data_IF_296551224895
#
_entry.id   IF_296551224895
#
_cell.length_a   1.000
_cell.length_b   1.000
_cell.length_c   1.000
_cell.angle_alpha   90.00
_cell.angle_beta   90.00
_cell.angle_gamma   90.00
#
_symmetry.space_group_name_H-M   'P 1'
#
loop_
_entity.id
_entity.type
_entity.pdbx_description
1 polymer ?
#
# COMPACT_ATOMS: atom_id res chain seq x y z
N UNK A 1 -24.81 -15.90 -11.20
CA UNK A 1 -23.41 -16.51 -11.00
C UNK A 1 -22.86 -15.62 -9.52
N UNK A 2 -23.26 -16.29 -8.20
CA UNK A 2 -22.57 -15.63 -7.11
C UNK A 2 -21.03 -15.24 -7.49
N UNK A 3 -20.85 -13.79 -7.27
CA UNK A 3 -19.69 -13.39 -7.07
C UNK A 3 -18.73 -14.58 -6.33
N UNK A 4 -17.58 -14.75 -6.27
CA UNK A 4 -16.49 -15.41 -5.33
C UNK A 4 -16.64 -14.57 -4.36
N UNK A 5 -16.82 -15.17 -2.86
CA UNK A 5 -16.80 -14.66 -1.68
C UNK A 5 -15.91 -13.54 -1.88
N UNK A 6 -15.89 -12.60 -1.97
CA UNK A 6 -14.92 -11.07 -1.46
C UNK A 6 -14.39 -11.15 -0.24
N UNK A 7 -13.43 -10.58 0.30
CA UNK A 7 -13.21 -10.40 1.36
C UNK A 7 -13.42 -9.32 2.38
N UNK A 8 -14.62 -8.58 2.65
CA UNK A 8 -14.90 -7.46 2.87
C UNK A 8 -14.54 -6.95 3.74
N UNK A 9 -14.53 -7.30 5.01
CA UNK A 9 -14.12 -7.19 5.93
C UNK A 9 -12.12 -6.66 5.64
N UNK A 10 -11.74 -7.88 5.21
CA UNK A 10 -10.20 -7.02 4.89
C UNK A 10 -9.82 -6.00 3.56
N UNK A 11 -11.01 -5.54 3.05
CA UNK A 11 -11.22 -5.06 2.71
C UNK A 11 -11.08 -3.21 3.04
N UNK A 12 -12.21 -3.23 3.78
CA UNK A 12 -12.93 -2.23 5.09
C UNK A 12 -11.14 -2.35 5.62
N UNK A 13 -10.57 -3.40 6.27
CA UNK A 13 -9.34 -3.12 7.12
C UNK A 13 -8.27 -2.26 6.45
N UNK A 14 -8.24 -2.76 5.22
CA UNK A 14 -7.03 -2.10 4.37
C UNK A 14 -7.32 -0.24 3.81
N UNK A 15 -8.30 -0.06 3.67
CA UNK A 15 -9.45 0.93 3.87
C UNK A 15 -9.07 1.96 5.14
N UNK A 16 -9.14 1.44 5.71
CA UNK A 16 -8.84 2.25 7.39
C UNK A 16 -7.57 2.72 7.40
N UNK A 17 -6.41 1.25 6.77
CA UNK A 17 -5.09 1.67 7.04
C UNK A 17 -4.34 2.84 6.37
N UNK A 18 -5.56 2.84 5.16
CA UNK A 18 -5.01 3.71 3.96
C UNK A 18 -5.06 5.14 4.78
N UNK A 19 -6.49 5.25 4.82
CA UNK A 19 -6.98 6.61 5.64
C UNK A 19 -6.21 7.08 6.82
N UNK A 20 -5.82 6.07 7.59
CA UNK A 20 -4.68 6.34 8.94
C UNK A 20 -3.57 6.73 8.54
N UNK A 21 -2.70 6.27 7.36
CA UNK A 21 -1.47 6.34 6.68
C UNK A 21 -1.48 7.91 6.53
N UNK A 22 -2.61 8.53 5.23
CA UNK A 22 -3.07 9.73 4.74
C UNK A 22 -2.85 10.88 5.86
N UNK A 23 -3.43 10.41 6.95
CA UNK A 23 -3.28 11.58 8.26
C UNK A 23 -2.55 11.12 9.06
N UNK A 24 -1.83 9.77 9.25
CA UNK A 24 -0.31 9.99 9.08
C UNK A 24 0.74 11.09 9.05
N UNK A 25 0.51 11.24 7.55
CA UNK A 25 1.29 12.04 6.82
C UNK A 25 1.15 13.74 6.80
N UNK A 26 -0.27 13.88 6.79
CA UNK A 26 -0.34 14.95 7.30
C UNK A 26 -0.22 15.72 8.58
N UNK A 27 0.02 15.27 9.75
CA UNK A 27 0.71 15.58 10.59
C UNK A 27 1.63 15.51 10.94
N UNK A 28 2.04 14.97 10.17
CA UNK A 28 4.18 14.90 9.77
C UNK A 28 4.08 16.45 9.11
N UNK A 29 3.51 17.08 8.62
CA UNK A 29 3.67 18.21 7.91
C UNK A 29 4.04 19.05 8.89
N UNK A 30 3.26 18.81 10.19
CA UNK A 30 3.09 19.94 11.50
C UNK A 30 4.56 19.40 12.31
N UNK A 31 5.04 18.66 11.91
CA UNK A 31 6.22 18.42 12.21
C UNK A 31 5.95 17.89 13.94
N UNK A 32 4.83 17.26 13.77
CA UNK A 32 4.30 16.61 15.18
C UNK A 32 5.13 14.94 14.96
N UNK A 33 5.04 14.31 15.94
CA UNK A 33 5.41 13.08 15.67
C UNK A 33 4.59 11.95 16.23
N UNK A 34 3.42 12.50 16.48
CA UNK A 34 1.82 11.56 16.18
C UNK A 34 1.53 10.88 15.40
N UNK A 35 1.10 9.36 15.81
CA UNK A 35 1.08 8.00 15.34
C UNK A 35 2.09 7.57 14.67
N UNK A 36 3.27 6.97 16.11
CA UNK A 36 4.34 6.50 15.88
C UNK A 36 4.51 5.21 14.88
N UNK A 37 3.28 4.04 14.94
CA UNK A 37 3.03 3.38 14.31
C UNK A 37 2.32 3.22 12.77
N UNK A 38 1.56 4.24 12.40
CA UNK A 38 1.55 4.42 11.21
C UNK A 38 1.61 4.18 10.30
N UNK A 39 3.30 4.10 9.88
CA UNK A 39 4.20 3.99 9.16
C UNK A 39 3.87 2.16 8.78
N UNK A 40 3.58 1.06 9.75
CA UNK A 40 3.13 -0.17 9.93
C UNK A 40 2.23 -0.83 9.46
N UNK A 41 1.59 0.41 8.82
CA UNK A 41 0.45 -0.10 7.65
C UNK A 41 0.25 -0.28 6.33
N UNK A 42 1.92 -0.45 6.32
CA UNK A 42 2.74 -1.14 4.93
C UNK A 42 3.08 -2.22 4.91
N UNK A 43 3.04 -2.66 7.04
CA UNK A 43 3.79 -4.03 6.50
C UNK A 43 2.27 -5.05 6.67
N UNK A 44 1.03 -4.37 7.46
CA UNK A 44 0.26 -4.57 7.42
C UNK A 44 -0.75 -5.05 5.32
N UNK A 45 -0.23 -4.13 4.45
CA UNK A 45 -0.60 -4.52 3.31
C UNK A 45 0.50 -5.67 2.63
N UNK A 46 1.37 -5.48 3.60
CA UNK A 46 2.38 -7.18 2.73
C UNK A 46 1.97 -7.71 3.42
N UNK A 47 1.44 -8.41 4.50
CA UNK A 47 0.49 -9.69 5.10
C UNK A 47 -0.87 -9.88 4.18
N UNK A 48 -1.96 -8.68 3.62
CA UNK A 48 -2.49 -8.68 2.90
C UNK A 48 -2.53 -8.91 1.52
N UNK A 49 -1.64 -8.47 0.48
CA UNK A 49 -1.03 -8.78 -0.45
C UNK A 49 -0.23 -10.28 -0.70
N UNK A 50 0.54 -10.78 -0.08
CA UNK A 50 0.45 -12.44 0.56
C UNK A 50 -0.69 -13.06 0.58
N UNK A 51 -1.53 -12.89 1.37
CA UNK A 51 -3.34 -13.47 1.15
C UNK A 51 -3.88 -13.77 0.24
N UNK A 52 -3.75 -12.33 -0.43
CA UNK A 52 -4.74 -12.06 -1.39
C UNK A 52 -4.14 -12.49 -2.81
N UNK A 53 -2.94 -12.27 -3.18
CA UNK A 53 -2.43 -13.08 -4.00
C UNK A 53 -2.05 -14.78 -4.37
N UNK A 54 -2.25 -15.20 -3.04
CA UNK A 54 -2.31 -16.56 -3.03
C UNK A 54 -3.54 -17.18 -3.16
N UNK A 55 -4.79 -16.74 -2.66
CA UNK A 55 -6.17 -16.60 -3.18
C UNK A 55 -6.90 -16.16 -4.60
N UNK A 56 -6.18 -15.28 -5.05
CA UNK A 56 -6.32 -15.36 -6.74
C UNK A 56 -5.81 -15.80 -7.22
N UNK A 57 -4.73 -16.59 -7.03
CA UNK A 57 -4.25 -16.58 -8.72
C UNK A 57 -2.76 -18.42 -8.18
N UNK A 58 -2.90 -18.28 -6.46
CA UNK A 58 -2.35 -19.93 -6.35
C UNK A 58 -2.41 -21.21 -6.97
N UNK A 59 -4.18 -21.32 -6.65
CA UNK A 59 -4.79 -22.58 -8.09
C UNK A 59 -4.34 -22.39 -9.21
N UNK A 60 -4.89 -21.27 -9.95
CA UNK A 60 -4.37 -21.33 -11.33
C UNK A 60 -3.23 -21.38 -11.72
N UNK A 61 -2.27 -20.91 -10.85
CA UNK A 61 -0.62 -21.01 -10.92
C UNK A 61 -0.32 -22.75 -11.22
N UNK A 62 -0.69 -23.24 -10.02
CA UNK A 62 -0.39 -24.53 -9.86
C UNK A 62 -1.18 -25.65 -10.53
N UNK A 63 -2.21 -25.40 -10.78
CA UNK A 63 -3.00 -26.32 -12.43
C UNK A 63 -2.87 -25.49 -13.57
N UNK A 64 -1.56 -24.92 -13.43
CA UNK A 64 -1.28 -24.40 -15.08
C UNK A 64 -2.03 -23.86 -15.48
N UNK A 65 -3.02 -23.51 -15.36
CA UNK A 65 -4.33 -22.76 -15.95
C UNK A 65 -3.71 -20.78 -15.98
N UNK A 66 -2.56 -20.57 -15.13
CA UNK A 66 -2.38 -19.54 -15.59
C UNK A 66 0.08 -19.23 -15.65
N UNK A 67 0.43 -19.20 -16.77
CA UNK A 67 1.73 -18.73 -17.04
C UNK A 67 1.97 -17.97 -15.93
N UNK A 68 3.51 -17.83 -15.56
CA UNK A 68 4.03 -16.42 -14.68
C UNK A 68 3.85 -15.50 -15.42
N UNK A 69 4.20 -15.61 -17.07
CA UNK A 69 4.15 -13.95 -17.34
C UNK A 69 2.58 -13.23 -17.48
N UNK A 70 1.61 -14.38 -17.52
CA UNK A 70 0.37 -13.76 -17.28
C UNK A 70 0.03 -13.02 -15.74
N UNK A 71 0.67 -13.86 -15.18
CA UNK A 71 0.10 -13.33 -13.45
C UNK A 71 1.30 -11.70 -13.30
N UNK A 72 2.66 -12.01 -14.05
CA UNK A 72 3.30 -10.27 -14.15
C UNK A 72 2.61 -9.59 -15.03
N UNK A 73 2.09 -9.39 -16.03
CA UNK A 73 0.53 -8.88 -16.60
C UNK A 73 -0.08 -8.64 -15.83
N UNK A 74 -0.70 -8.93 -15.18
CA UNK A 74 -2.21 -9.19 -14.08
C UNK A 74 -1.51 -8.19 -13.09
N UNK A 75 -0.81 -8.23 -12.27
CA UNK A 75 0.03 -7.15 -11.62
C UNK A 75 0.46 -5.84 -12.37
N UNK A 76 0.96 -5.51 -12.92
CA UNK A 76 1.35 -4.66 -14.18
C UNK A 76 -0.06 -3.88 -14.48
N UNK A 77 -0.88 -4.28 -15.31
CA UNK A 77 -2.20 -4.07 -15.39
C UNK A 77 -3.06 -3.52 -14.60
N UNK A 78 -3.15 -3.79 -12.74
CA UNK A 78 -3.54 -3.87 -11.93
C UNK A 78 -2.55 -2.63 -11.45
N UNK A 79 -1.61 -1.99 -11.24
CA UNK A 79 -0.96 -1.42 -10.14
C UNK A 79 -0.64 0.02 -11.36
N UNK A 80 0.39 -0.63 -12.14
CA UNK A 80 0.50 0.43 -12.55
C UNK A 80 -0.12 2.22 -13.45
N UNK A 81 -1.20 1.73 -13.76
CA UNK A 81 -2.32 3.24 -14.04
C UNK A 81 -2.07 4.32 -13.16
N UNK A 82 -2.20 3.98 -12.11
CA UNK A 82 -2.25 5.16 -11.04
C UNK A 82 -0.69 5.55 -10.54
N UNK A 83 0.16 4.83 -10.97
CA UNK A 83 1.50 4.34 -10.20
C UNK A 83 2.29 5.63 -11.56
N UNK A 84 1.84 5.60 -13.04
CA UNK A 84 2.01 6.59 -13.40
C UNK A 84 1.39 7.97 -13.48
N UNK A 85 0.19 8.20 -13.17
CA UNK A 85 -0.78 9.15 -13.08
C UNK A 85 0.08 9.41 -12.04
N UNK A 86 0.03 9.19 -10.82
CA UNK A 86 0.91 9.89 -9.50
C UNK A 86 1.95 10.27 -9.85
N UNK A 87 2.95 9.85 -10.71
CA UNK A 87 4.67 10.17 -10.91
C UNK A 87 4.65 10.92 -11.77
N UNK A 88 4.25 11.08 -12.97
CA UNK A 88 3.45 12.25 -13.71
C UNK A 88 3.18 13.35 -13.38
N UNK A 89 2.30 13.32 -12.28
CA UNK A 89 1.79 14.72 -10.99
C UNK A 89 3.19 14.98 -10.54
N UNK A 90 3.64 14.44 -10.00
CA UNK A 90 5.44 13.96 -9.31
C UNK A 90 6.40 14.88 -10.37
N UNK A 91 6.67 14.65 -11.59
CA UNK A 91 7.36 14.82 -12.43
C UNK A 91 6.72 16.31 -13.04
N UNK A 92 5.64 16.82 -13.08
CA UNK A 92 5.48 18.07 -13.35
C UNK A 92 5.51 19.22 -12.27
N UNK A 93 5.50 18.81 -11.12
CA UNK A 93 5.52 19.34 -10.02
C UNK A 93 7.44 19.71 -9.68
N UNK A 94 8.25 18.35 -10.70
CA UNK A 94 9.72 18.63 -10.27
C UNK A 94 10.16 19.38 -11.49
N UNK A 95 9.52 19.85 -12.41
CA UNK A 95 9.62 20.36 -13.78
C UNK A 95 9.27 21.90 -13.38
N UNK A 96 8.54 22.22 -12.58
CA UNK A 96 8.07 24.04 -12.00
C UNK A 96 9.33 23.59 -11.54
N UNK A 97 9.98 23.41 -10.41
CA UNK A 97 11.03 23.61 -9.47
C UNK A 97 12.30 23.50 -10.23
N UNK A 98 12.83 23.21 -11.43
CA UNK A 98 13.75 23.26 -12.46
C UNK A 98 13.07 24.80 -12.80
N UNK A 99 12.35 24.98 -13.67
CA UNK A 99 11.57 26.24 -14.27
C UNK A 99 12.07 27.48 -13.33
N UNK A 100 11.99 27.76 -12.22
CA UNK A 100 11.34 28.73 -11.09
C UNK A 100 12.46 28.71 -9.92
N UNK A 101 13.27 27.79 -9.87
CA UNK A 101 14.38 27.69 -7.95
C UNK A 101 15.65 27.70 -8.46
N UNK A 102 15.73 27.10 -9.70
CA UNK A 102 17.26 26.10 -10.10
C UNK A 102 17.56 25.29 -9.32
N UNK A 103 17.14 24.67 -8.31
CA UNK A 103 17.55 23.58 -7.30
C UNK A 103 18.35 22.20 -8.24
N UNK A 104 17.64 22.11 -9.48
CA UNK A 104 17.27 20.75 -10.07
C UNK A 104 17.59 20.99 -11.59
N UNK A 105 18.79 19.95 -12.09
CA UNK A 105 18.90 20.76 -13.35
C UNK A 105 18.10 19.55 -14.46
N UNK A 106 17.76 19.33 -15.51
CA UNK A 106 17.27 18.98 -16.63
C UNK A 106 17.45 17.40 -16.84
N UNK A 107 19.14 17.33 -16.36
CA UNK A 107 19.62 16.02 -16.48
C UNK A 107 19.13 15.14 -15.65
N UNK A 108 19.17 15.93 -14.37
CA UNK A 108 18.54 15.21 -12.84
C UNK A 108 17.19 15.13 -12.78
N UNK A 109 16.27 15.75 -13.54
CA UNK A 109 15.07 15.58 -13.49
C UNK A 109 14.82 14.34 -14.86
N UNK A 110 15.44 14.11 -15.71
CA UNK A 110 15.28 12.98 -16.95
C UNK A 110 15.57 11.66 -16.16
N UNK A 111 16.38 11.72 -15.35
CA UNK A 111 17.01 10.56 -14.57
C UNK A 111 16.23 10.16 -13.48
N UNK A 112 15.69 10.91 -12.71
CA UNK A 112 14.95 10.62 -11.64
C UNK A 112 13.39 10.31 -12.03
N UNK A 113 13.21 10.91 -13.07
CA UNK A 113 11.71 10.74 -14.18
C UNK A 113 11.74 8.94 -14.46
N UNK A 114 12.66 9.12 -15.66
CA UNK A 114 13.22 7.38 -15.85
C UNK A 114 12.98 6.25 -15.26
N UNK A 115 13.92 6.20 -13.61
CA UNK A 115 13.17 5.12 -12.49
C UNK A 115 11.95 5.80 -11.56
N UNK A 116 11.45 6.46 -11.33
CA UNK A 116 10.15 7.20 -10.75
C UNK A 116 9.40 6.24 -11.79
N UNK A 117 9.10 6.12 -13.06
CA UNK A 117 8.43 5.49 -13.99
C UNK A 117 8.68 3.92 -13.70
N UNK A 118 9.84 4.09 -13.65
CA UNK A 118 9.81 2.12 -13.50
C UNK A 118 10.18 1.53 -12.06
N UNK A 119 9.18 2.63 -11.07
CA UNK A 119 8.96 2.34 -9.99
C UNK A 119 10.57 1.94 -8.55
N UNK A 120 11.80 2.06 -9.95
CA UNK A 120 13.13 2.00 -8.81
C UNK A 120 13.68 3.41 -8.07
N UNK A 121 14.38 2.89 -7.15
CA UNK A 121 15.04 3.82 -6.13
C UNK A 121 15.99 4.84 -6.96
N UNK A 122 16.11 6.25 -6.86
CA UNK A 122 16.99 7.15 -7.22
C UNK A 122 17.78 7.86 -6.16
N UNK A 123 19.18 7.46 -6.05
CA UNK A 123 20.14 8.07 -5.46
C UNK A 123 20.37 9.25 -6.25
N UNK A 124 19.98 10.14 -7.11
CA UNK A 124 20.49 11.30 -8.16
C UNK A 124 21.12 12.22 -6.98
N UNK A 125 19.81 12.79 -5.94
CA UNK A 125 20.07 13.58 -4.86
C UNK A 125 20.64 13.31 -3.56
N UNK A 126 21.81 12.97 -3.68
CA UNK A 126 22.37 12.55 -2.07
C UNK A 126 21.99 13.22 -0.88
N UNK A 127 21.61 14.60 -1.03
CA UNK A 127 20.93 15.53 0.20
C UNK A 127 20.02 15.31 0.16
N UNK A 128 18.84 14.53 -0.30
CA UNK A 128 17.43 14.12 0.19
C UNK A 128 17.23 12.81 0.61
N UNK A 129 17.04 12.35 1.74
CA UNK A 129 16.49 11.47 2.97
C UNK A 129 15.74 10.36 1.76
N UNK A 130 15.01 10.74 0.70
CA UNK A 130 13.84 9.64 0.51
C UNK A 130 14.73 9.18 -0.73
N UNK A 131 14.60 8.15 -1.09
CA UNK A 131 15.17 7.33 -2.17
C UNK A 131 14.18 7.58 -3.57
N UNK A 132 12.77 8.13 -3.05
CA UNK A 132 11.89 8.20 -4.11
C UNK A 132 11.11 9.44 -4.61
N UNK A 133 12.15 10.28 -5.00
CA UNK A 133 11.07 11.74 -4.84
C UNK A 133 10.45 12.22 -5.42
N UNK A 134 9.75 11.91 -6.57
CA UNK A 134 8.94 11.77 -7.14
C UNK A 134 7.51 11.94 -6.39
N UNK A 135 7.87 10.63 -6.25
CA UNK A 135 6.47 10.08 -5.09
C UNK A 135 6.64 9.11 -4.28
N UNK A 136 6.85 9.41 -2.99
CA UNK A 136 7.20 9.22 -1.84
C UNK A 136 6.54 7.71 -1.30
N UNK A 137 5.42 7.14 -2.00
CA UNK A 137 4.57 5.97 -1.44
C UNK A 137 5.06 4.96 -2.40
N UNK A 138 5.78 5.19 -3.28
CA UNK A 138 6.05 3.89 -4.69
C UNK A 138 6.84 2.91 -3.94
N UNK A 139 8.04 3.35 -2.87
CA UNK A 139 8.91 2.51 -2.18
C UNK A 139 8.39 1.40 -2.05
N UNK A 140 7.04 1.36 -1.03
CA UNK A 140 6.78 -0.35 -1.19
C UNK A 140 6.14 -0.79 -2.19
N UNK A 141 5.84 -1.06 -3.33
CA UNK A 141 5.55 -1.08 -4.66
C UNK A 141 6.71 -1.56 -5.26
N UNK A 142 7.61 -1.18 -5.14
CA UNK A 142 9.11 -1.97 -5.40
C UNK A 142 9.43 -3.08 -4.56
N UNK A 143 9.15 -2.97 -3.38
CA UNK A 143 9.38 -4.38 -2.35
C UNK A 143 7.86 -5.20 -3.14
N UNK A 144 7.25 -4.99 -2.93
CA UNK A 144 5.85 -5.64 -3.49
C UNK A 144 5.98 -6.46 -4.56
N UNK A 145 6.69 -5.45 -5.70
CA UNK A 145 6.71 -6.15 -7.18
C UNK A 145 8.25 -7.22 -6.94
N UNK A 146 9.43 -7.15 -5.91
CA UNK A 146 9.94 -8.12 -5.84
C UNK A 146 9.88 -9.17 -4.96
N UNK A 147 8.89 -9.28 -3.91
CA UNK A 147 8.33 -10.30 -3.59
C UNK A 147 7.28 -11.39 -4.14
N UNK A 148 6.24 -10.64 -5.35
CA UNK A 148 5.61 -11.36 -6.54
C UNK A 148 6.38 -11.79 -7.30
N UNK A 149 7.90 -11.29 -7.70
CA UNK A 149 8.45 -12.00 -8.41
C UNK A 149 9.12 -13.09 -7.77
N UNK A 150 10.04 -13.22 -6.57
CA UNK A 150 10.08 -14.02 -5.78
C UNK A 150 9.17 -15.11 -5.80
N UNK A 151 7.74 -14.98 -5.40
CA UNK A 151 6.36 -15.93 -5.54
C UNK A 151 6.30 -16.82 -6.63
N UNK A 152 6.32 -16.05 -7.64
CA UNK A 152 5.91 -16.48 -8.71
C UNK A 152 7.29 -17.68 -9.26
N UNK A 153 8.10 -17.37 -9.15
CA UNK A 153 9.68 -17.87 -9.32
C UNK A 153 9.42 -20.01 -8.56
N UNK A 154 8.78 -19.44 -7.20
CA UNK A 154 9.14 -20.53 -6.36
C UNK A 154 7.80 -21.22 -5.83
N UNK A 155 6.29 -20.71 -6.61
CA UNK A 155 5.22 -21.11 -5.89
C UNK A 155 4.77 -22.71 -6.64
N UNK A 156 5.35 -22.96 -7.29
CA UNK A 156 5.11 -24.29 -7.82
C UNK A 156 5.83 -25.49 -7.27
N UNK A 157 7.28 -25.13 -6.39
CA UNK A 157 7.88 -25.61 -5.64
C UNK A 157 7.90 -25.33 -3.80
N UNK A 158 6.63 -24.54 -3.83
CA UNK A 158 6.26 -23.93 -2.38
C UNK A 158 5.58 -24.78 -1.69
N UNK A 159 6.30 -26.58 -1.03
CA UNK A 159 5.35 -26.97 -0.07
C UNK A 159 5.06 -26.37 1.36
N UNK A 160 4.35 -26.93 1.58
CA UNK A 160 3.74 -26.31 3.03
C UNK A 160 4.95 -26.16 4.18
N UNK A 161 5.85 -27.04 4.23
CA UNK A 161 7.07 -27.93 4.94
C UNK A 161 8.21 -26.46 4.47
N UNK A 162 8.19 -26.03 3.13
CA UNK A 162 9.04 -25.03 2.58
C UNK A 162 8.71 -23.60 2.85
N UNK A 163 7.41 -23.35 3.07
CA UNK A 163 6.48 -22.28 3.29
C UNK A 163 6.87 -21.21 4.86
N UNK A 164 6.69 -22.61 5.89
CA UNK A 164 6.79 -23.11 6.91
C UNK A 164 8.29 -22.38 7.20
N UNK A 165 9.40 -23.40 6.70
CA UNK A 165 10.92 -22.73 6.74
C UNK A 165 11.60 -20.98 6.51
N UNK A 166 10.56 -20.78 4.98
CA UNK A 166 10.74 -19.62 4.59
C UNK A 166 10.18 -18.36 5.75
N UNK A 167 8.81 -18.72 6.36
CA UNK A 167 8.36 -17.91 7.38
C UNK A 167 9.71 -18.10 8.30
N UNK A 168 10.00 -18.78 8.88
CA UNK A 168 10.69 -18.93 10.52
C UNK A 168 12.04 -18.05 9.71
N UNK A 169 12.96 -18.64 8.75
CA UNK A 169 13.67 -17.75 8.54
C UNK A 169 13.90 -16.49 8.01
N UNK A 170 12.90 -15.89 7.60
CA UNK A 170 12.66 -14.37 7.24
C UNK A 170 12.47 -13.82 8.49
N UNK A 171 11.41 -14.46 9.42
CA UNK A 171 10.75 -13.84 10.92
C UNK A 171 11.82 -13.69 11.42
N UNK A 172 13.52 -14.47 11.73
CA UNK A 172 14.64 -14.64 12.15
C UNK A 172 15.01 -12.91 11.58
N UNK A 173 15.37 -13.12 10.52
CA UNK A 173 15.81 -11.88 9.72
C UNK A 173 14.98 -10.59 10.05
N UNK A 174 13.78 -11.03 9.91
CA UNK A 174 13.34 -9.61 10.51
C UNK A 174 13.38 -9.01 11.93
N UNK A 175 13.03 -10.33 13.03
CA UNK A 175 14.05 -9.54 14.43
C UNK A 175 14.94 -9.29 14.39
N UNK A 176 16.58 -9.82 13.61
CA UNK A 176 17.71 -9.71 13.35
C UNK A 176 17.59 -7.39 12.95
N UNK A 177 16.57 -7.47 11.84
CA UNK A 177 16.71 -5.87 11.12
C UNK A 177 15.83 -5.34 12.50
N UNK A 178 15.26 -5.49 13.24
CA UNK A 178 14.20 -4.49 14.23
C UNK A 178 16.13 -4.39 15.46
N UNK A 179 16.37 -5.24 16.24
CA UNK A 179 17.33 -5.43 16.91
C UNK A 179 18.58 -4.20 16.10
N UNK A 180 19.22 -4.45 14.89
CA UNK A 180 20.20 -3.52 14.37
C UNK A 180 19.20 -2.10 14.40
N UNK A 181 18.46 -1.81 13.91
CA UNK A 181 17.83 -0.38 13.59
C UNK A 181 16.92 0.04 14.89
N UNK A 182 16.30 -0.34 15.78
CA UNK A 182 15.62 -0.47 17.29
C UNK A 182 14.17 0.08 16.62
N UNK A 183 14.08 -0.95 15.18
CA UNK A 183 12.45 -0.66 15.02
C UNK A 183 12.26 -1.52 13.69
N UNK A 184 11.05 -1.50 12.91
CA UNK A 184 11.04 -1.99 11.59
C UNK A 184 10.95 -0.58 10.86
N UNK A 185 12.19 -0.38 10.04
CA UNK A 185 12.63 0.38 9.10
C UNK A 185 13.05 0.07 7.84
N UNK A 186 13.38 1.02 7.02
CA UNK A 186 13.85 0.70 5.47
C UNK A 186 13.37 0.82 4.56
N UNK A 187 13.80 0.88 3.28
CA UNK A 187 12.92 0.72 2.71
C UNK A 187 12.87 2.37 1.81
N UNK A 188 12.22 3.51 2.31
CA UNK A 188 11.71 4.99 1.89
C UNK A 188 13.20 5.55 1.48
N UNK A 189 13.73 5.40 2.52
CA UNK A 189 15.33 6.25 2.57
C UNK A 189 16.01 5.54 2.23
N UNK A 190 17.33 6.85 1.61
CA UNK A 190 18.53 6.48 0.50
C UNK A 190 19.60 5.23 1.33
N UNK A 191 19.62 5.68 2.93
CA UNK A 191 20.55 4.78 3.87
C UNK A 191 19.89 3.08 3.76
N UNK A 192 18.79 3.61 3.98
CA UNK A 192 18.29 2.09 4.54
C UNK A 192 17.36 1.15 3.57
N UNK A 193 17.96 2.09 2.28
CA UNK A 193 16.86 1.72 1.56
C UNK A 193 16.98 -0.58 0.84
N UNK A 194 18.02 -1.01 1.56
CA UNK A 194 18.39 -2.43 1.12
C UNK A 194 17.49 -3.22 2.14
N UNK A 195 17.21 -2.28 3.43
CA UNK A 195 16.34 -3.52 4.37
C UNK A 195 14.98 -3.65 4.10
N UNK A 196 14.16 -3.20 3.10
CA UNK A 196 13.53 -2.84 2.49
C UNK A 196 13.22 -4.36 2.25
N UNK A 197 13.98 -4.98 1.68
CA UNK A 197 13.83 -6.57 1.07
C UNK A 197 13.82 -7.57 1.96
N UNK A 198 14.66 -7.29 3.00
CA UNK A 198 14.23 -8.06 4.52
C UNK A 198 12.56 -7.95 4.91
N UNK A 199 12.34 -6.58 5.24
CA UNK A 199 11.24 -6.44 5.80
C UNK A 199 9.81 -6.82 5.01
N UNK A 200 10.04 -6.68 3.41
CA UNK A 200 8.70 -7.16 3.13
C UNK A 200 8.73 -8.86 3.22
N UNK A 201 9.44 -9.72 3.16
CA UNK A 201 9.53 -11.25 3.04
C UNK A 201 8.50 -11.70 3.76
N UNK A 202 8.52 -11.67 5.01
CA UNK A 202 8.08 -12.32 6.34
C UNK A 202 6.55 -11.88 6.15
N UNK A 203 6.23 -10.49 6.29
CA UNK A 203 4.84 -9.99 6.40
C UNK A 203 4.20 -10.84 5.05
N UNK A 204 4.81 -11.18 3.86
CA UNK A 204 4.41 -11.52 2.86
C UNK A 204 4.03 -13.31 2.55
N UNK A 205 4.89 -13.09 3.17
CA UNK A 205 4.70 -14.74 2.70
C UNK A 205 3.70 -15.26 4.27
N UNK A 206 3.92 -14.79 5.58
CA UNK A 206 2.97 -15.19 6.68
C UNK A 206 1.53 -15.52 5.96
N UNK A 207 1.31 -14.10 4.98
CA UNK A 207 -0.04 -13.89 4.24
C UNK A 207 -0.29 -15.24 3.53
N UNK A 208 0.89 -15.77 2.76
CA UNK A 208 0.71 -17.21 1.98
C UNK A 208 0.34 -17.99 2.83
N UNK A 209 0.96 -18.34 4.16
CA UNK A 209 0.54 -19.02 4.82
C UNK A 209 -0.93 -19.04 5.44
N UNK A 210 -1.28 -18.14 5.27
CA UNK A 210 -2.54 -17.53 6.43
C UNK A 210 -3.59 -17.79 5.55
N UNK A 211 -3.25 -17.76 4.06
CA UNK A 211 -4.28 -18.54 3.36
C UNK A 211 -4.39 -19.75 2.73
N UNK A 212 -3.70 -20.88 2.67
CA UNK A 212 -3.18 -21.87 2.90
C UNK A 212 -4.20 -22.67 4.02
N UNK A 213 -4.07 -21.85 5.53
CA UNK A 213 -4.64 -22.76 6.73
C UNK A 213 -5.87 -21.75 7.19
N UNK A 214 -6.59 -20.72 6.11
CA UNK A 214 -7.60 -19.99 6.28
C UNK A 214 -8.84 -20.89 7.30
N UNK A 215 -9.54 -20.06 7.93
CA UNK A 215 -10.50 -20.67 8.65
C UNK A 215 -12.11 -20.55 7.64
N UNK A 216 -13.21 -21.60 8.12
CA UNK A 216 -14.42 -21.19 7.11
C UNK A 216 -14.74 -19.87 7.71
N UNK A 217 -15.43 -19.96 6.58
CA UNK A 217 -16.44 -18.77 7.10
C UNK A 217 -17.64 -18.49 7.65
N UNK A 218 -17.61 -17.66 8.86
CA UNK A 218 -18.97 -17.55 9.90
C UNK A 218 -19.33 -15.99 9.74
N UNK A 219 -20.47 -16.09 10.38
CA UNK A 219 -21.22 -14.86 10.28
C UNK A 219 -20.85 -14.45 11.61
N UNK A 220 -19.84 -13.18 12.12
CA UNK A 220 -19.17 -12.96 13.45
C UNK A 220 -19.40 -11.53 12.85
N UNK A 221 -20.31 -10.30 12.88
CA UNK A 221 -19.77 -9.14 12.79
C UNK A 221 -19.52 -8.08 14.08
N UNK A 222 -20.13 -8.36 15.31
CA UNK A 222 -19.02 -7.63 16.07
C UNK A 222 -17.34 -8.57 16.19
N UNK A 223 -17.30 -9.20 16.13
CA UNK A 223 -15.54 -9.57 15.85
C UNK A 223 -15.09 -8.84 14.54
N UNK A 224 -15.86 -8.54 13.80
CA UNK A 224 -15.55 -7.84 12.62
C UNK A 224 -15.29 -6.61 12.82
N UNK A 225 -16.29 -5.91 14.00
CA UNK A 225 -15.60 -4.32 14.58
C UNK A 225 -14.62 -4.59 15.26
N UNK A 226 -14.42 -5.37 16.31
CA UNK A 226 -13.29 -5.30 16.96
C UNK A 226 -11.80 -5.25 16.49
N UNK A 227 -12.21 -6.43 15.41
CA UNK A 227 -10.67 -6.05 14.10
C UNK A 227 -10.01 -4.82 13.87
N UNK A 228 -11.40 -3.89 13.20
CA UNK A 228 -11.32 -2.36 12.96
C UNK A 228 -10.95 -1.45 13.87
N UNK A 229 -11.57 -1.88 15.21
CA UNK A 229 -11.15 -0.99 16.43
C UNK A 229 -9.49 -1.76 16.77
N UNK A 230 -9.24 -2.72 17.12
CA UNK A 230 -7.94 -3.37 17.01
C UNK A 230 -6.72 -2.70 16.28
N UNK A 231 -7.06 -2.71 14.36
CA UNK A 231 -6.20 -2.12 13.83
C UNK A 231 -6.00 -0.28 14.06
N UNK A 232 -6.99 -0.08 14.21
CA UNK A 232 -6.98 1.78 14.66
C UNK A 232 -5.85 1.63 15.86
N UNK A 233 -6.37 1.42 17.02
CA UNK A 233 -5.97 1.34 17.86
C UNK A 233 -4.28 1.16 17.97
N UNK A 234 -3.91 0.01 17.38
CA UNK A 234 -2.49 -0.09 16.70
C UNK A 234 -1.98 0.71 16.80
N UNK A 235 -2.09 0.98 14.78
CA UNK A 235 -1.82 2.06 14.32
C UNK A 235 -1.98 4.14 14.72
N UNK A 236 -2.50 3.75 16.05
CA UNK A 236 -3.06 5.54 16.16
C UNK A 236 -2.79 5.73 17.26
N UNK A 237 -2.40 4.73 18.46
CA UNK A 237 -1.78 5.33 19.97
C UNK A 237 -0.15 4.80 20.02
N UNK A 238 0.13 5.68 21.10
CA UNK A 238 1.30 5.71 21.02
C UNK A 238 1.91 4.69 22.60
N UNK A 239 2.21 3.92 21.96
CA UNK A 239 2.64 3.12 23.16
C UNK A 239 4.22 3.32 23.33
N UNK A 240 4.69 3.14 24.22
CA UNK A 240 6.15 2.83 24.38
C UNK A 240 6.98 1.54 24.13
N UNK A 241 8.32 1.45 23.95
CA UNK A 241 9.12 0.05 23.29
C UNK A 241 8.92 -0.02 21.86
N UNK A 242 9.08 1.15 21.41
CA UNK A 242 8.71 0.69 19.67
C UNK A 242 8.89 -0.10 18.70
N UNK A 243 10.44 -0.80 19.12
CA UNK A 243 11.07 -1.84 18.44
C UNK A 243 10.13 -2.98 18.79
N UNK A 244 10.34 -3.29 20.36
CA UNK A 244 9.18 -4.32 20.33
C UNK A 244 7.60 -4.54 20.14
N UNK A 245 7.00 -3.54 20.68
CA UNK A 245 5.43 -3.12 19.99
C UNK A 245 5.77 -3.24 18.25
N UNK A 246 6.30 -2.76 17.87
CA UNK A 246 6.32 -2.90 15.94
C UNK A 246 6.47 -4.26 15.41
N UNK A 247 7.52 -5.23 16.78
CA UNK A 247 7.59 -6.67 16.25
C UNK A 247 6.72 -7.28 16.15
N UNK A 248 6.07 -7.24 17.33
CA UNK A 248 4.87 -7.87 18.05
C UNK A 248 3.77 -7.83 16.84
N UNK A 249 3.19 -6.48 16.41
CA UNK A 249 2.21 -5.90 15.37
C UNK A 249 2.74 -6.69 14.07
N UNK A 250 3.59 -6.64 14.01
CA UNK A 250 4.19 -7.18 13.01
C UNK A 250 3.87 -8.67 12.81
N UNK A 251 4.36 -9.43 13.73
CA UNK A 251 4.82 -10.85 13.40
C UNK A 251 3.63 -11.22 14.06
N UNK A 252 3.11 -11.15 15.20
CA UNK A 252 1.42 -11.77 15.65
C UNK A 252 0.01 -11.01 15.18
N UNK A 253 -0.31 -9.59 15.55
CA UNK A 253 -1.16 -9.32 15.25
C UNK A 253 -1.95 -8.44 14.04
N UNK A 254 -1.20 -8.45 12.99
CA UNK A 254 -1.14 -7.76 11.26
C UNK A 254 -2.01 -9.79 11.10
N UNK A 255 -0.86 -11.00 11.28
CA UNK A 255 -1.04 -11.90 10.63
C UNK A 255 -2.36 -12.08 11.46
N UNK A 256 -2.50 -12.29 12.82
CA UNK A 256 -4.04 -12.76 13.80
C UNK A 256 -5.35 -11.89 13.04
N UNK A 257 -5.35 -10.64 12.65
CA UNK A 257 -6.35 -9.41 12.14
C UNK A 257 -6.47 -10.15 10.66
N UNK A 258 -5.93 -10.60 9.83
CA UNK A 258 -5.65 -11.51 8.95
C UNK A 258 -6.57 -12.51 8.65
N UNK A 259 -6.16 -13.33 9.69
CA UNK A 259 -6.55 -15.08 9.36
C UNK A 259 -7.83 -14.56 10.35
N UNK A 260 -8.33 -13.93 11.12
CA UNK A 260 -9.39 -13.72 11.77
C UNK A 260 -10.34 -13.33 10.60
N UNK A 261 -10.00 -12.21 9.96
CA UNK A 261 -10.95 -11.59 9.14
C UNK A 261 -11.09 -12.20 7.98
N UNK A 262 -10.35 -13.06 7.51
CA UNK A 262 -10.79 -13.91 6.24
C UNK A 262 -12.01 -15.04 6.46
N UNK A 263 -12.09 -15.43 8.18
CA UNK A 263 -13.20 -15.90 8.38
C UNK A 263 -14.33 -15.43 8.62
N UNK A 264 -14.56 -13.92 8.47
CA UNK A 264 -15.96 -12.88 8.55
C UNK A 264 -16.74 -12.72 7.39
N UNK A 265 -17.84 -13.02 7.62
CA UNK A 265 -19.05 -12.55 6.92
C UNK A 265 -19.47 -11.11 7.65
N UNK A 266 -19.51 -10.30 6.59
CA UNK A 266 -19.89 -9.11 7.28
C UNK A 266 -21.91 -9.16 6.55
N UNK A 267 -22.59 -8.52 7.55
CA UNK A 267 -23.71 -8.19 6.63
C UNK A 267 -24.06 -7.19 5.71
N UNK A 268 -24.89 -7.53 4.68
CA UNK A 268 -25.38 -6.85 3.51
C UNK A 268 -25.48 -5.13 4.05
N UNK A 269 -25.24 -4.61 4.98
CA UNK A 269 -25.74 -3.09 5.34
C UNK A 269 -24.99 -2.34 5.22
N UNK A 270 -23.43 -2.63 5.90
CA UNK A 270 -22.35 -2.43 6.10
C UNK A 270 -21.10 -2.61 4.66
N UNK A 271 -21.25 -3.96 4.67
CA UNK A 271 -20.54 -3.97 3.34
C UNK A 271 -20.05 -3.42 2.05
N UNK A 272 -21.48 -2.99 2.31
CA UNK A 272 -21.33 -2.01 0.71
C UNK A 272 -20.17 -0.80 1.07
N UNK A 273 -20.21 -0.17 2.28
CA UNK A 273 -19.08 1.24 3.18
C UNK A 273 -17.96 0.35 3.08
N UNK A 274 -17.36 -1.10 3.67
CA UNK A 274 -16.20 -1.61 3.65
C UNK A 274 -15.87 -1.73 2.28
N UNK A 275 -16.46 -2.01 1.48
CA UNK A 275 -15.86 -2.51 -0.23
C UNK A 275 -15.30 -1.46 -0.83
N UNK A 276 -15.98 0.02 -0.57
CA UNK A 276 -15.90 1.00 -0.91
C UNK A 276 -14.57 2.04 -0.60
N UNK A 277 -14.36 1.68 0.87
CA UNK A 277 -13.14 1.95 1.69
C UNK A 277 -11.81 0.77 1.25
N UNK A 278 -11.92 0.08 0.72
CA UNK A 278 -11.47 -1.01 0.17
C UNK A 278 -10.65 -0.61 -1.23
N UNK A 279 -12.09 -0.21 -2.14
CA UNK A 279 -11.75 0.36 -3.54
C UNK A 279 -10.83 1.43 -3.61
N UNK A 280 -10.61 2.46 -2.70
CA UNK A 280 -10.35 3.93 -2.33
C UNK A 280 -8.88 3.82 -1.70
N UNK A 281 -8.66 2.34 -0.84
CA UNK A 281 -7.55 2.36 -0.04
C UNK A 281 -6.09 2.34 -1.36
N UNK A 282 -6.00 1.78 -2.26
CA UNK A 282 -5.04 1.98 -3.05
C UNK A 282 -4.73 3.10 -4.17
N UNK A 283 -5.56 3.86 -4.76
CA UNK A 283 -5.89 4.94 -4.99
C UNK A 283 -5.47 6.38 -4.20
N UNK A 284 -5.89 6.29 -2.65
CA UNK A 284 -5.32 6.98 -1.95
C UNK A 284 -3.87 7.05 -1.74
N UNK A 285 -3.02 5.88 -1.02
CA UNK A 285 -2.34 5.71 -0.67
C UNK A 285 -0.75 6.32 -1.52
N UNK A 286 -1.61 5.99 -3.27
CA UNK A 286 -0.35 5.97 -4.33
C UNK A 286 -0.56 7.59 -4.52
N UNK A 287 -1.34 8.18 -4.65
CA UNK A 287 -2.02 9.78 -4.85
C UNK A 287 -1.36 10.74 -3.97
N UNK A 288 -1.65 10.09 -2.53
CA UNK A 288 -1.35 11.15 -1.70
C UNK A 288 0.21 11.97 -1.79
N UNK A 289 1.28 10.86 -2.07
CA UNK A 289 2.66 11.73 -2.24
C UNK A 289 2.83 13.00 -2.90
N UNK A 290 2.50 13.08 -4.09
CA UNK A 290 2.59 14.21 -4.91
C UNK A 290 1.56 15.35 -4.27
N UNK A 291 0.39 14.96 -4.10
CA UNK A 291 -0.63 15.90 -3.44
C UNK A 291 0.23 16.78 -2.40
N UNK A 292 0.59 15.84 -1.34
CA UNK A 292 1.00 16.09 0.23
C UNK A 292 2.11 17.28 -0.06
N UNK A 293 3.01 16.74 -1.29
CA UNK A 293 4.17 17.79 -1.45
C UNK A 293 3.79 19.16 -2.10
N UNK A 294 2.45 19.35 -3.00
CA UNK A 294 2.70 20.44 -3.24
C UNK A 294 1.99 21.02 -1.62
N UNK A 295 1.28 20.51 -1.16
CA UNK A 295 0.72 21.38 -0.23
C UNK A 295 1.64 21.77 0.77
N UNK A 296 2.74 20.75 1.10
CA UNK A 296 3.79 21.40 1.61
C UNK A 296 5.03 22.62 1.38
N UNK A 297 5.02 22.47 0.16
CA UNK A 297 5.21 23.71 -0.46
C UNK A 297 4.44 25.21 0.00
N UNK A 298 3.32 25.19 -0.04
CA UNK A 298 2.17 26.08 -0.12
C UNK A 298 2.31 26.84 1.57
N UNK A 299 1.88 25.03 2.70
CA UNK A 299 2.53 25.62 4.11
C UNK A 299 3.54 26.32 4.50
N UNK A 300 4.66 26.51 3.72
CA UNK A 300 5.93 27.25 3.40
C UNK A 300 5.44 28.78 4.03
N UNK A 301 4.54 29.17 3.57
CA UNK A 301 4.66 30.50 3.44
C UNK A 301 2.88 31.05 4.21
N UNK A 302 3.16 30.23 4.51
CA UNK A 302 2.03 30.16 6.09
C UNK A 302 2.35 30.72 7.22
N UNK A 303 1.86 31.70 7.69
CA UNK A 303 2.60 32.34 9.10
C UNK A 303 1.78 31.55 10.33
N UNK A 304 0.21 31.39 10.31
CA UNK A 304 -0.34 30.88 10.95
C UNK A 304 -0.67 29.27 11.37
N UNK A 305 -0.18 29.05 12.34
CA UNK A 305 -0.92 27.30 12.68
C UNK A 305 -2.05 26.87 12.82
N UNK A 306 -3.17 27.76 12.66
CA UNK A 306 -4.89 27.67 12.72
C UNK A 306 -4.93 27.56 11.16
N UNK A 307 -4.29 28.43 10.31
CA UNK A 307 -4.40 28.36 8.94
C UNK A 307 -3.74 27.22 8.48
N UNK A 308 -2.54 26.29 9.24
CA UNK A 308 -1.72 25.35 8.02
C UNK A 308 -3.08 24.34 8.74
N UNK A 309 -3.43 24.20 9.49
CA UNK A 309 -4.60 22.93 10.44
C UNK A 309 -5.92 23.05 9.00
N UNK A 310 -6.21 24.38 8.81
CA UNK A 310 -7.35 24.75 7.93
C UNK A 310 -7.09 23.95 6.73
N UNK A 311 -5.66 24.26 6.26
CA UNK A 311 -5.16 23.87 4.92
C UNK A 311 -5.45 22.16 5.18
N UNK A 312 -4.24 21.34 6.11
CA UNK A 312 -4.29 20.38 6.09
C UNK A 312 -5.60 19.18 6.01
N UNK A 313 -6.73 19.92 6.12
CA UNK A 313 -8.13 19.49 6.45
C UNK A 313 -8.69 19.68 5.10
N UNK A 314 -8.37 20.53 4.27
CA UNK A 314 -8.63 20.68 2.82
C UNK A 314 -8.07 19.76 2.20
N UNK A 315 -6.62 19.95 2.07
CA UNK A 315 -5.71 18.83 1.82
C UNK A 315 -5.90 17.52 1.68
N UNK A 316 -6.67 16.88 3.18
CA UNK A 316 -7.53 15.85 3.18
C UNK A 316 -8.17 15.94 2.31
N UNK A 317 -9.65 16.62 1.93
CA UNK A 317 -10.17 16.33 1.30
C UNK A 317 -10.19 16.20 -0.01
N UNK A 318 -8.77 17.24 -0.84
CA UNK A 318 -8.31 17.01 -2.00
C UNK A 318 -7.45 15.49 -2.28
N UNK A 319 -7.35 15.04 -1.08
CA UNK A 319 -6.79 13.45 -1.55
C UNK A 319 -7.60 13.24 -2.10
N UNK A 320 -8.79 12.81 -1.00
CA UNK A 320 -9.20 11.72 -1.33
C UNK A 320 -10.35 12.18 -2.70
N UNK A 321 -10.76 13.41 -2.79
CA UNK A 321 -11.68 13.89 -4.17
C UNK A 321 -10.72 13.16 -5.29
N UNK A 322 -9.15 13.70 -5.70
CA UNK A 322 -8.49 13.28 -6.76
C UNK A 322 -8.45 11.90 -6.99
N UNK A 323 -8.11 11.14 -5.62
CA UNK A 323 -8.33 9.89 -5.69
C UNK A 323 -9.12 9.07 -6.01
N UNK A 324 -10.66 9.70 -5.86
CA UNK A 324 -11.68 8.67 -6.68
C UNK A 324 -11.92 9.29 -7.70
N UNK A 325 -11.48 10.39 -8.14
CA UNK A 325 -11.38 10.89 -9.96
C UNK A 325 -11.02 9.81 -10.31
N UNK A 326 -9.34 9.68 -10.26
CA UNK A 326 -8.40 8.80 -10.69
C UNK A 326 -8.75 7.70 -10.58
N UNK A 327 -9.16 7.26 -9.73
CA UNK A 327 -9.49 5.68 -9.94
C UNK A 327 -11.04 6.01 -10.80
N UNK A 328 -12.22 6.21 -10.84
CA UNK A 328 -13.13 5.92 -11.42
C UNK A 328 -12.76 6.69 -13.01
N UNK A 329 -12.27 7.94 -13.24
CA UNK A 329 -12.40 8.37 -14.84
C UNK A 329 -10.95 7.77 -15.49
N UNK A 330 -9.83 7.45 -14.76
CA UNK A 330 -8.53 6.77 -15.25
C UNK A 330 -8.69 5.39 -14.91
N UNK A 331 -8.04 5.30 -13.73
CA UNK A 331 -7.94 3.79 -13.88
C UNK A 331 -8.76 2.67 -14.30
N UNK A 332 -9.95 2.88 -13.96
CA UNK A 332 -11.21 1.47 -14.22
C UNK A 332 -10.96 1.79 -15.51
N UNK A 333 -11.36 2.77 -16.01
CA UNK A 333 -11.30 2.65 -17.79
C UNK A 333 -9.80 1.66 -18.29
N UNK A 334 -8.38 2.27 -17.87
CA UNK A 334 -7.79 2.18 -18.51
C UNK A 334 -7.24 0.30 -18.01
N UNK A 335 -7.49 0.16 -17.22
CA UNK A 335 -7.76 -1.60 -17.04
C UNK A 335 -8.37 -2.31 -17.56
N UNK A 336 -9.76 -1.71 -18.34
CA UNK A 336 -10.84 -2.27 -18.88
C UNK A 336 -9.94 -2.44 -20.10
N UNK A 337 -9.47 -1.17 -20.82
CA UNK A 337 -8.98 -1.44 -22.00
C UNK A 337 -7.36 -2.61 -21.95
N UNK A 338 -7.21 -2.72 -20.88
CA UNK A 338 -5.61 -3.17 -20.84
C UNK A 338 -6.15 -4.68 -20.44
N UNK A 339 -7.43 -4.66 -20.25
CA UNK A 339 -7.97 -6.36 -20.02
C UNK A 339 -8.85 -7.15 -21.48
N UNK A 340 -8.98 -6.28 -22.74
CA UNK A 340 -9.45 -6.07 -23.64
C UNK A 340 -11.30 -5.71 -23.92
N UNK A 341 -11.50 -5.57 -23.06
CA UNK A 341 -12.95 -5.23 -22.58
C UNK A 341 -13.17 -3.62 -23.26
N UNK A 342 -14.59 -3.79 -24.07
CA UNK A 342 -15.08 -2.89 -24.60
C UNK A 342 -14.94 -1.58 -23.34
N UNK A 343 -14.74 -0.27 -23.66
CA UNK A 343 -14.57 1.29 -23.19
C UNK A 343 -16.17 1.35 -22.76
N UNK A 344 -16.62 2.40 -21.84
CA UNK A 344 -18.30 2.39 -21.21
C UNK A 344 -18.63 2.97 -22.49
N UNK A 345 -19.79 2.77 -22.94
CA UNK A 345 -20.70 3.73 -23.54
C UNK A 345 -21.15 5.01 -23.32
N UNK A 346 -21.42 6.05 -22.96
CA UNK A 346 -21.92 7.02 -22.40
C UNK A 346 -23.13 7.45 -21.80
N UNK A 347 -24.25 6.16 -21.92
CA UNK A 347 -24.98 5.95 -21.78
C UNK A 347 -25.33 4.93 -20.44
N UNK A 348 -24.23 3.94 -19.84
CA UNK A 348 -24.76 3.26 -19.06
C UNK A 348 -24.41 3.50 -17.42
N UNK A 349 -24.42 4.88 -17.37
CA UNK A 349 -24.06 5.13 -15.61
C UNK A 349 -25.33 5.60 -15.01
N UNK A 350 -26.81 5.30 -15.47
CA UNK A 350 -27.60 5.55 -14.83
C UNK A 350 -28.48 4.27 -15.08
N UNK A 351 -28.14 3.36 -14.86
CA UNK A 351 -28.72 1.80 -14.43
C UNK A 351 -28.12 0.81 -12.98
N UNK A 352 -28.87 1.69 -12.04
CA UNK A 352 -28.45 0.98 -10.68
C UNK A 352 -28.80 -0.77 -10.83
N UNK A 353 -27.81 -1.71 -10.62
CA UNK A 353 -28.31 -2.79 -10.69
C UNK A 353 -28.48 -3.23 -9.09
#
# INVERSE_FOLDING_TARGET
MKNPSRFVLLDGLRGVAAFIVLVFHLVQQHTLTALPYAGLAVDFFYVLSGFVIAYAYERKILSGQLQPREFIEARIKRLYPLIFLSTSIGISTALLAVMFKDSITMLQLLKVSALGLLVLPSFVFPQWLTAYPLNMASWSLTFEAFVNLVYISIVRKLTNGALILLVASSWLALVALVIHVHGIAGGNNQEGWSLGFVRVVFPFFIGIALYRFRPQPKERPITGIILLLVLCAILTLNVPHYALCSLIYVSIIFPAIVYAGSGINIPNGISAFLQQLGLLSYPIYIMQGPILRIGEEIMKHMNSKAMMWFFSLFEFSVVILVSWIASKYFDEPVQRILRGQKPFRQGELIRPS
#
